data_IF_168016297959
#
_entry.id   IF_168016297959
#
_cell.length_a   1.000
_cell.length_b   1.000
_cell.length_c   1.000
_cell.angle_alpha   90.00
_cell.angle_beta   90.00
_cell.angle_gamma   90.00
#
_symmetry.space_group_name_H-M   'P 1'
#
loop_
_entity.id
_entity.type
_entity.pdbx_description
1 polymer ?
#
# COMPACT_ATOMS: atom_id res chain seq x y z
N UNK A 1 22.89 -7.12 -1.57
CA UNK A 1 21.83 -7.29 -0.05
C UNK A 1 20.33 -6.27 -1.18
N UNK A 2 20.15 -5.53 -2.34
CA UNK A 2 18.93 -5.21 -2.75
C UNK A 2 18.48 -6.57 -3.44
N UNK A 3 19.41 -6.67 -4.29
CA UNK A 3 18.96 -7.74 -5.33
C UNK A 3 18.25 -8.76 -4.38
N UNK A 4 19.47 -10.17 -3.60
CA UNK A 4 19.21 -10.77 -2.91
C UNK A 4 18.37 -11.44 -1.59
N UNK A 5 17.34 -9.45 -1.58
CA UNK A 5 15.98 -10.48 -1.20
C UNK A 5 14.87 -10.02 -1.91
N UNK A 6 14.74 -9.13 -2.82
CA UNK A 6 14.03 -8.61 -3.67
C UNK A 6 14.01 -9.90 -5.12
N UNK A 7 14.81 -10.18 -5.60
CA UNK A 7 14.80 -11.57 -6.59
C UNK A 7 13.87 -12.32 -6.34
N UNK A 8 14.29 -13.39 -4.65
CA UNK A 8 13.49 -14.16 -4.66
C UNK A 8 12.04 -14.09 -4.29
N UNK A 9 11.83 -13.32 -3.76
CA UNK A 9 10.51 -12.58 -3.19
C UNK A 9 9.95 -12.42 -4.34
N UNK A 10 10.14 -11.50 -5.32
CA UNK A 10 9.66 -11.21 -6.86
C UNK A 10 8.88 -12.80 -7.85
N UNK A 11 10.19 -13.61 -7.23
CA UNK A 11 10.05 -15.02 -8.01
C UNK A 11 8.59 -15.82 -7.58
N UNK A 12 8.60 -15.37 -5.97
CA UNK A 12 7.60 -16.37 -5.49
C UNK A 12 6.00 -15.69 -5.53
N UNK A 13 6.46 -14.12 -5.25
CA UNK A 13 4.96 -13.60 -5.33
C UNK A 13 4.44 -13.49 -6.79
N UNK A 14 5.29 -13.44 -7.42
CA UNK A 14 4.81 -13.61 -9.45
C UNK A 14 3.91 -14.57 -9.72
N UNK A 15 3.93 -15.68 -9.03
CA UNK A 15 3.81 -16.80 -8.77
C UNK A 15 2.08 -16.65 -8.74
N UNK A 16 2.10 -15.94 -8.20
CA UNK A 16 0.26 -15.56 -7.35
C UNK A 16 -1.04 -15.20 -8.45
N UNK A 17 -1.61 -15.88 -8.48
CA UNK A 17 -2.64 -15.41 -9.85
C UNK A 17 -3.46 -13.96 -9.37
N UNK A 18 -3.71 -13.73 -10.26
CA UNK A 18 -4.15 -12.46 -10.46
C UNK A 18 -3.85 -11.70 -10.30
N UNK A 19 -2.23 -11.11 -10.45
CA UNK A 19 -1.71 -9.86 -10.25
C UNK A 19 -0.95 -8.97 -11.66
N UNK A 20 -1.73 -8.47 -11.56
CA UNK A 20 -1.89 -7.42 -12.87
C UNK A 20 -0.45 -6.38 -12.71
N UNK A 21 -0.21 -5.99 -11.96
CA UNK A 21 1.13 -5.18 -11.81
C UNK A 21 2.01 -5.70 -10.42
N UNK A 22 3.52 -5.58 -10.69
CA UNK A 22 4.62 -5.79 -9.57
C UNK A 22 5.46 -5.06 -9.59
N UNK A 23 5.25 -3.88 -8.84
CA UNK A 23 6.23 -2.64 -8.68
C UNK A 23 7.30 -3.44 -6.71
N UNK A 24 8.71 -3.34 -7.28
CA UNK A 24 9.81 -2.88 -6.28
C UNK A 24 10.37 -2.30 -5.94
N UNK A 25 11.27 -1.56 -4.72
CA UNK A 25 11.74 -0.73 -4.99
C UNK A 25 12.63 -1.05 -3.80
N UNK A 26 14.11 -0.92 -4.46
CA UNK A 26 14.74 -1.46 -2.82
C UNK A 26 16.08 -0.34 -2.77
N UNK A 27 16.06 -0.13 -1.35
CA UNK A 27 17.61 0.78 -0.45
C UNK A 27 18.15 0.06 0.04
N UNK A 28 19.05 0.48 1.02
CA UNK A 28 19.80 0.01 1.38
C UNK A 28 19.28 -0.76 2.99
N UNK A 29 19.18 -1.99 2.78
CA UNK A 29 18.47 -2.37 4.16
C UNK A 29 17.16 -2.87 4.15
N UNK A 30 16.72 -2.12 3.12
CA UNK A 30 14.54 -2.73 3.10
C UNK A 30 14.59 -2.72 1.48
N UNK A 31 13.82 -3.55 1.28
CA UNK A 31 13.14 -3.86 0.23
C UNK A 31 11.34 -4.00 0.40
N UNK A 32 10.89 -2.99 -0.49
CA UNK A 32 9.50 -2.90 -0.69
C UNK A 32 9.18 -4.06 -1.86
N UNK A 33 8.38 -4.50 -2.48
CA UNK A 33 7.15 -4.92 -3.19
C UNK A 33 5.52 -4.05 -3.09
N UNK A 34 5.29 -3.83 -3.95
CA UNK A 34 3.95 -3.35 -4.16
C UNK A 34 3.17 -4.48 -5.24
N UNK A 35 2.37 -5.24 -4.93
CA UNK A 35 1.13 -5.91 -6.06
C UNK A 35 0.52 -5.58 -5.91
N UNK A 36 -0.32 -5.36 -7.50
CA UNK A 36 -1.43 -4.85 -7.90
C UNK A 36 -2.06 -6.04 -8.07
N UNK A 37 -3.61 -6.52 -7.63
CA UNK A 37 -4.34 -7.37 -8.40
C UNK A 37 -5.52 -6.95 -9.23
N UNK A 38 -6.07 -8.28 -10.35
CA UNK A 38 -7.31 -7.70 -10.53
C UNK A 38 -8.60 -7.56 -9.38
N UNK A 39 -9.18 -6.80 -10.19
CA UNK A 39 -10.18 -5.93 -8.95
C UNK A 39 -11.49 -7.02 -8.54
N UNK A 40 -11.42 -8.12 -9.36
CA UNK A 40 -12.58 -9.15 -9.02
C UNK A 40 -11.32 -9.98 -7.98
N UNK A 41 -10.56 -10.07 -7.63
CA UNK A 41 -9.65 -10.81 -6.79
C UNK A 41 -10.06 -10.56 -5.50
N UNK A 42 -10.50 -11.53 -4.36
CA UNK A 42 -10.83 -11.43 -3.01
C UNK A 42 -9.72 -11.11 -2.17
N UNK A 43 -9.28 -9.79 -1.75
CA UNK A 43 -8.47 -9.19 -0.99
C UNK A 43 -7.70 -10.20 0.10
N UNK A 44 -8.89 -11.20 0.77
CA UNK A 44 -8.29 -12.04 2.07
C UNK A 44 -7.74 -13.07 1.07
N UNK A 45 -8.52 -13.66 0.16
CA UNK A 45 -7.55 -15.13 -0.48
C UNK A 45 -6.29 -14.23 -1.42
N UNK A 46 -6.10 -13.30 -1.66
CA UNK A 46 -4.78 -12.84 -1.97
C UNK A 46 -4.18 -12.76 -0.85
N UNK A 47 -4.70 -11.92 0.19
CA UNK A 47 -3.37 -12.08 1.25
C UNK A 47 -3.01 -13.48 1.86
N UNK A 48 -3.71 -14.53 1.80
CA UNK A 48 -3.36 -15.67 2.36
C UNK A 48 -2.16 -16.23 1.14
N UNK A 49 -2.20 -15.98 -0.11
CA UNK A 49 -1.62 -16.63 -1.24
C UNK A 49 -0.01 -15.68 -1.43
N UNK A 50 -0.29 -14.44 -0.93
CA UNK A 50 1.24 -13.77 -0.56
C UNK A 50 1.60 -14.37 0.76
N UNK A 51 1.13 -14.87 2.19
CA UNK A 51 1.77 -15.28 3.15
C UNK A 51 2.44 -16.95 3.00
N UNK A 52 1.78 -17.51 2.08
CA UNK A 52 2.21 -18.75 1.37
C UNK A 52 3.34 -18.88 0.43
N UNK A 53 3.38 -17.38 -0.62
CA UNK A 53 4.69 -16.99 -1.17
C UNK A 53 5.76 -16.60 -0.58
N UNK A 54 5.54 -15.84 0.49
CA UNK A 54 6.37 -15.36 1.53
C UNK A 54 7.35 -16.61 1.95
N UNK A 55 5.99 -17.52 2.73
CA UNK A 55 6.91 -18.52 3.70
C UNK A 55 7.71 -19.90 2.06
N UNK A 56 7.12 -19.55 1.25
CA UNK A 56 7.76 -20.54 0.10
C UNK A 56 9.39 -19.69 -0.25
N UNK A 57 9.36 -18.64 0.12
CA UNK A 57 10.52 -18.05 -0.83
C UNK A 57 11.76 -17.81 1.21
N UNK A 58 11.34 -18.15 1.89
CA UNK A 58 12.25 -17.78 2.96
C UNK A 58 13.64 -19.31 3.18
N UNK A 59 13.71 -20.15 2.88
CA UNK A 59 14.31 -20.56 2.47
C UNK A 59 15.69 -19.46 1.48
N UNK A 60 15.24 -18.93 0.98
CA UNK A 60 16.07 -18.33 -0.26
C UNK A 60 16.45 -17.24 -0.11
N UNK A 61 16.10 -16.53 1.08
CA UNK A 61 16.02 -14.90 1.67
C UNK A 61 17.58 -15.33 2.99
N UNK A 62 17.99 -14.25 2.67
CA UNK A 62 19.43 -14.12 3.76
C UNK A 62 19.28 -14.64 5.27
N UNK A 63 19.94 -15.08 5.86
CA UNK A 63 19.57 -15.51 7.36
C UNK A 63 20.13 -14.71 8.18
N UNK A 64 21.26 -13.34 7.42
CA UNK A 64 21.14 -12.07 8.67
C UNK A 64 19.89 -10.69 8.99
N UNK A 65 18.98 -10.71 8.33
CA UNK A 65 18.10 -9.57 7.61
C UNK A 65 17.63 -8.89 9.90
N UNK A 66 17.58 -8.38 9.57
CA UNK A 66 17.16 -6.96 10.59
C UNK A 66 15.66 -7.46 11.17
N UNK A 67 14.40 -8.05 10.22
CA UNK A 67 13.01 -8.38 10.50
C UNK A 67 12.95 -9.24 8.93
N UNK A 68 11.97 -10.73 9.27
CA UNK A 68 11.46 -11.04 8.20
C UNK A 68 10.36 -10.18 7.32
N UNK A 69 10.13 -10.49 6.06
CA UNK A 69 9.45 -9.95 4.89
C UNK A 69 7.84 -10.30 5.86
N UNK A 70 7.03 -8.81 5.93
CA UNK A 70 5.58 -8.63 6.40
C UNK A 70 4.60 -8.39 5.07
N UNK A 71 3.73 -8.71 5.19
CA UNK A 71 2.53 -8.18 4.26
C UNK A 71 1.46 -7.19 5.08
N UNK A 72 1.13 -6.54 4.29
CA UNK A 72 -0.37 -5.77 4.80
C UNK A 72 -1.23 -5.26 3.36
N UNK A 73 -2.79 -5.92 3.72
CA UNK A 73 -3.59 -5.09 2.79
C UNK A 73 -3.85 -3.93 2.98
N UNK A 74 -3.60 -3.29 1.60
CA UNK A 74 -4.32 -2.07 1.07
C UNK A 74 -5.19 -1.93 0.71
N UNK A 75 -6.40 -0.93 0.79
CA UNK A 75 -7.81 -0.81 -0.56
C UNK A 75 -6.88 0.69 -0.48
N UNK A 76 -7.13 1.42 -2.00
CA UNK A 76 -6.91 2.19 -2.63
C UNK A 76 -8.04 3.02 -2.46
N UNK A 77 -9.06 2.67 -2.31
CA UNK A 77 -10.61 3.35 -1.68
C UNK A 77 -9.83 3.77 -0.32
N UNK A 78 -9.58 3.63 0.16
CA UNK A 78 -8.89 4.69 1.69
C UNK A 78 -8.38 5.58 1.42
N UNK A 79 -7.67 5.41 0.18
CA UNK A 79 -6.72 6.99 0.10
C UNK A 79 -7.30 8.04 -0.77
N UNK A 80 -7.10 9.13 0.34
CA UNK A 80 -7.96 10.23 -0.33
C UNK A 80 -7.83 10.67 -1.60
N UNK A 81 -9.30 10.75 -2.49
CA UNK A 81 -9.39 11.09 -4.07
C UNK A 81 -8.88 12.62 -4.14
N UNK A 82 -9.27 13.18 -3.16
CA UNK A 82 -8.75 14.58 -3.77
C UNK A 82 -8.07 15.35 -2.17
N UNK A 83 -7.35 15.80 -2.14
CA UNK A 83 -6.54 17.04 -0.75
C UNK A 83 -7.45 18.38 -1.25
N UNK A 84 -8.12 18.69 -0.29
CA UNK A 84 -8.45 20.02 -0.57
C UNK A 84 -7.37 21.07 0.18
N UNK A 85 -6.77 22.35 -0.13
CA UNK A 85 -6.07 23.47 0.90
C UNK A 85 -6.99 24.59 0.86
N UNK A 86 -7.33 25.24 2.20
CA UNK A 86 -8.34 26.35 2.26
C UNK A 86 -7.28 27.05 2.38
N UNK A 87 -6.79 28.40 2.03
CA UNK A 87 -6.46 29.72 2.54
C UNK A 87 -7.45 30.57 2.53
N UNK A 88 -7.30 31.92 2.96
CA UNK A 88 -8.25 33.56 3.74
C UNK A 88 -7.47 34.30 3.61
N UNK A 89 -7.48 35.48 3.08
CA UNK A 89 -6.61 37.11 3.71
C UNK A 89 -7.58 37.44 5.14
N UNK A 90 -8.97 36.87 5.25
CA UNK A 90 -9.76 37.49 6.01
C UNK A 90 -10.70 36.14 7.31
N UNK A 91 -10.39 35.43 7.47
CA UNK A 91 -10.84 34.57 8.02
C UNK A 91 -9.65 33.91 8.66
N UNK A 92 -9.61 33.69 9.82
CA UNK A 92 -8.79 32.88 10.68
C UNK A 92 -7.99 31.60 10.79
N UNK A 93 -7.77 30.96 11.08
CA UNK A 93 -7.63 29.08 10.78
C UNK A 93 -8.95 28.64 11.43
N UNK A 94 -9.23 29.31 12.78
CA UNK A 94 -10.57 28.59 13.17
C UNK A 94 -12.18 28.35 12.82
N UNK A 95 -11.78 29.93 12.27
CA UNK A 95 -13.02 29.88 11.16
C UNK A 95 -13.25 29.39 10.21
N UNK A 96 -12.15 29.14 9.23
CA UNK A 96 -11.74 28.34 8.00
C UNK A 96 -12.17 26.62 8.62
N UNK A 97 -11.74 26.03 9.66
CA UNK A 97 -11.90 25.21 10.41
C UNK A 97 -13.47 24.58 9.76
N UNK A 98 -14.10 25.64 10.89
CA UNK A 98 -15.56 25.58 11.27
C UNK A 98 -15.96 25.50 9.80
N UNK A 99 -15.59 26.63 8.73
CA UNK A 99 -16.51 26.42 7.53
C UNK A 99 -15.78 25.53 6.61
N UNK A 100 -14.62 24.77 6.74
CA UNK A 100 -14.14 23.35 6.41
C UNK A 100 -15.39 22.40 6.80
N UNK A 101 -15.67 22.26 8.01
CA UNK A 101 -16.14 21.02 8.09
C UNK A 101 -17.95 21.42 8.17
N UNK A 102 -18.60 22.30 8.10
CA UNK A 102 -20.19 22.63 8.35
C UNK A 102 -20.18 22.42 6.89
N UNK A 103 -19.50 23.62 6.12
CA UNK A 103 -20.74 23.65 4.51
C UNK A 103 -19.63 23.20 3.75
N UNK A 104 -18.48 22.51 3.38
CA UNK A 104 -17.55 22.02 2.55
C UNK A 104 -17.94 20.37 2.62
N UNK A 105 -17.36 19.83 3.74
CA UNK A 105 -17.54 18.25 4.31
C UNK A 105 -19.12 18.26 4.03
N UNK A 106 -20.02 18.91 4.38
CA UNK A 106 -21.60 18.01 4.12
C UNK A 106 -21.91 17.97 2.72
N UNK A 107 -20.90 18.96 2.28
CA UNK A 107 -21.38 18.97 0.42
C UNK A 107 -20.73 17.82 -0.36
N UNK A 108 -19.76 17.43 -0.05
CA UNK A 108 -19.33 15.98 -0.75
C UNK A 108 -19.02 14.79 -0.87
N UNK A 109 -20.13 14.69 0.88
CA UNK A 109 -20.60 13.31 0.84
C UNK A 109 -22.09 12.86 0.72
N UNK A 110 -22.53 13.68 -0.49
CA UNK A 110 -23.38 13.30 -1.08
C UNK A 110 -23.07 12.98 -2.42
N UNK A 111 -22.55 11.69 -2.84
CA UNK A 111 -23.34 10.87 -4.31
C UNK A 111 -22.45 9.12 -3.61
#
# INVERSE_FOLDING_TARGET
>A
MASSVATPLERSLGRIAGVSEMTSTSSLGSTRIILVFDFDRDINGAARDVQAAINAAQSLLPTGMPSRPTYRKVNPSDAPIMIMTLTSDTYNPGQLYDYASTQLAQKTVTD
#
